data_IF_862193779236
#
_entry.id   IF_862193779236
#
_cell.length_a   1.000
_cell.length_b   1.000
_cell.length_c   1.000
_cell.angle_alpha   90.00
_cell.angle_beta   90.00
_cell.angle_gamma   90.00
#
_symmetry.space_group_name_H-M   'P 1'
#
loop_
_entity.id
_entity.type
_entity.pdbx_description
1 polymer ?
#
# COMPACT_ATOMS: atom_id res chain seq x y z
N UNK A 1 21.63 2.85 13.38
CA UNK A 1 20.38 2.46 13.25
C UNK A 1 19.94 1.93 14.32
N UNK A 2 19.46 2.51 15.46
CA UNK A 2 19.08 2.06 16.89
C UNK A 2 17.71 2.36 16.60
N UNK A 3 17.15 0.48 17.55
CA UNK A 3 15.40 -0.10 17.37
C UNK A 3 14.89 0.90 18.30
N UNK A 4 15.31 2.30 18.94
CA UNK A 4 14.07 3.30 18.90
C UNK A 4 13.73 4.43 17.82
N UNK A 5 15.07 4.17 16.72
CA UNK A 5 14.60 5.05 15.31
C UNK A 5 13.73 4.32 14.93
N UNK A 6 14.03 2.77 14.68
CA UNK A 6 12.76 2.28 13.52
C UNK A 6 11.48 1.98 14.12
N UNK A 7 11.15 2.22 15.58
CA UNK A 7 9.67 2.26 16.10
C UNK A 7 9.19 3.73 15.93
N UNK A 8 10.44 4.80 16.14
CA UNK A 8 9.88 5.77 16.03
C UNK A 8 9.10 6.41 14.10
N UNK A 9 9.61 5.62 13.24
CA UNK A 9 9.62 6.04 11.54
C UNK A 9 8.45 4.66 11.62
N UNK A 10 7.90 3.97 12.57
CA UNK A 10 6.84 2.91 12.36
C UNK A 10 5.51 3.68 12.68
N UNK A 11 5.87 4.10 13.87
CA UNK A 11 4.53 5.52 14.56
C UNK A 11 4.09 6.18 13.12
N UNK A 12 5.07 6.80 12.74
CA UNK A 12 4.92 8.01 12.08
C UNK A 12 4.23 8.08 10.52
N UNK A 13 4.91 6.37 10.21
CA UNK A 13 3.69 5.91 8.95
C UNK A 13 2.53 5.26 9.29
N UNK A 14 2.32 5.00 10.02
CA UNK A 14 0.86 4.54 10.23
C UNK A 14 0.00 6.03 10.84
N UNK A 15 0.77 6.86 11.50
CA UNK A 15 -0.24 8.06 11.67
C UNK A 15 -0.04 9.01 10.83
N UNK A 16 1.09 8.99 9.54
CA UNK A 16 0.47 9.23 8.26
C UNK A 16 -0.57 8.90 7.38
N UNK A 17 -0.33 7.39 7.23
CA UNK A 17 -1.33 6.37 6.37
C UNK A 17 -3.17 7.04 7.08
N UNK A 18 -3.03 7.01 8.19
CA UNK A 18 -4.20 7.27 9.05
C UNK A 18 -4.92 8.81 8.61
N UNK A 19 -4.10 9.61 8.88
CA UNK A 19 -4.22 10.82 7.92
C UNK A 19 -4.50 11.23 6.49
N UNK A 20 -3.95 10.81 5.91
CA UNK A 20 -4.59 10.48 4.29
C UNK A 20 -5.88 9.30 4.15
N UNK A 21 -6.29 8.42 5.14
CA UNK A 21 -7.50 7.54 4.97
C UNK A 21 -8.67 8.73 5.29
N UNK A 22 -7.96 9.80 6.31
CA UNK A 22 -9.51 10.90 6.81
C UNK A 22 -9.23 11.62 5.80
N UNK A 23 -8.71 11.91 4.81
CA UNK A 23 -8.42 13.21 4.12
C UNK A 23 -9.48 12.39 3.07
N UNK A 24 -9.21 11.50 2.83
CA UNK A 24 -9.68 11.08 1.50
C UNK A 24 -11.29 10.61 1.53
N UNK A 25 -11.62 10.33 2.90
CA UNK A 25 -12.93 9.91 3.34
C UNK A 25 -14.33 11.31 3.92
N UNK A 26 -13.11 12.52 4.26
CA UNK A 26 -13.94 13.66 4.15
C UNK A 26 -13.89 14.26 3.03
N UNK A 27 -13.18 13.60 1.96
CA UNK A 27 -13.29 14.38 0.41
C UNK A 27 -14.61 13.76 -0.36
N UNK A 28 -14.72 12.98 -0.23
CA UNK A 28 -15.57 11.93 -0.50
C UNK A 28 -17.06 11.43 0.17
N UNK A 29 -17.15 12.45 0.70
CA UNK A 29 -18.57 13.05 1.00
C UNK A 29 -19.40 12.52 3.10
N UNK A 30 -17.86 11.95 3.82
CA UNK A 30 -18.54 11.65 5.11
C UNK A 30 -18.19 12.41 6.13
N UNK A 31 -19.08 13.21 6.58
CA UNK A 31 -19.37 14.13 7.79
C UNK A 31 -18.88 13.42 9.14
N UNK A 32 -18.99 12.00 9.33
CA UNK A 32 -18.63 11.58 10.47
C UNK A 32 -18.01 10.38 10.11
N UNK A 33 -16.26 10.75 10.02
CA UNK A 33 -15.23 9.51 10.19
C UNK A 33 -15.28 8.59 11.28
N UNK A 34 -15.83 7.11 11.07
CA UNK A 34 -15.64 6.44 11.98
C UNK A 34 -14.45 5.72 12.37
N UNK A 35 -13.42 6.31 13.60
CA UNK A 35 -12.04 6.37 13.72
C UNK A 35 -11.90 5.04 13.96
N UNK A 36 -12.57 3.82 13.95
CA UNK A 36 -12.61 2.50 14.33
C UNK A 36 -12.30 1.83 12.24
N UNK A 37 -13.50 2.28 11.44
CA UNK A 37 -13.26 2.08 10.71
C UNK A 37 -11.64 2.74 9.39
N UNK A 38 -11.62 3.78 10.12
CA UNK A 38 -10.26 4.06 9.63
C UNK A 38 -8.92 2.95 10.00
N UNK A 39 -8.62 2.80 10.93
CA UNK A 39 -7.84 1.54 11.51
C UNK A 39 -7.94 0.60 11.04
N UNK A 40 -8.99 -0.04 11.06
CA UNK A 40 -9.01 -1.16 9.82
C UNK A 40 -9.18 -1.22 8.38
N UNK A 41 -9.18 0.00 7.75
CA UNK A 41 -8.47 0.26 6.38
C UNK A 41 -6.95 0.48 6.90
N UNK A 42 -6.69 0.90 7.76
CA UNK A 42 -5.25 1.10 7.83
C UNK A 42 -4.63 -0.38 8.22
N UNK A 43 -4.71 -0.94 8.76
CA UNK A 43 -4.58 -2.12 9.10
C UNK A 43 -4.04 -3.12 7.64
N UNK A 44 -5.70 -3.41 7.17
CA UNK A 44 -5.64 -3.93 5.64
C UNK A 44 -4.77 -3.15 4.66
N UNK A 45 -4.73 -2.08 4.41
CA UNK A 45 -4.00 -1.32 3.88
C UNK A 45 -1.91 -1.98 3.34
N UNK A 46 -2.05 -2.08 5.14
CA UNK A 46 -0.33 -2.53 5.66
C UNK A 46 -0.45 -3.90 5.27
N UNK A 47 -1.03 -4.97 5.44
CA UNK A 47 -1.35 -6.28 5.02
C UNK A 47 -1.51 -6.50 3.88
N UNK A 48 -2.01 -5.54 2.41
CA UNK A 48 -2.16 -5.45 1.21
C UNK A 48 -0.72 -5.26 0.88
N UNK A 49 0.05 -4.39 1.03
CA UNK A 49 1.27 -3.99 1.10
C UNK A 49 2.41 -5.08 1.28
N UNK A 50 2.23 -5.87 2.45
CA UNK A 50 3.27 -6.42 3.11
C UNK A 50 2.84 -7.55 2.09
N UNK A 51 1.44 -8.38 1.52
CA UNK A 51 1.79 -9.25 1.03
C UNK A 51 2.06 -8.87 -0.97
N UNK A 52 2.23 -7.84 -1.02
CA UNK A 52 2.65 -7.50 -2.45
C UNK A 52 4.12 -7.65 -2.22
N UNK A 53 4.54 -6.96 -1.47
CA UNK A 53 6.38 -7.22 -0.96
C UNK A 53 6.46 -8.21 -1.14
N UNK A 54 6.28 -9.57 0.10
CA UNK A 54 6.14 -10.76 -0.19
C UNK A 54 6.37 -11.79 -1.14
N UNK A 55 5.40 -11.37 -2.14
CA UNK A 55 5.68 -11.54 -3.88
C UNK A 55 6.75 -11.10 -4.20
N UNK A 56 7.15 -9.96 -4.39
CA UNK A 56 8.17 -9.21 -4.83
C UNK A 56 9.45 -10.01 -4.26
N UNK A 57 9.86 -10.56 -3.08
CA UNK A 57 10.89 -11.04 -2.30
C UNK A 57 10.80 -12.00 -3.14
N UNK A 58 9.62 -13.16 -2.96
CA UNK A 58 9.73 -14.00 -3.58
C UNK A 58 10.04 -14.91 -5.18
N UNK A 59 9.63 -14.00 -5.59
CA UNK A 59 10.16 -13.31 -7.33
C UNK A 59 11.30 -13.03 -7.21
N UNK A 60 11.82 -12.04 -6.68
CA UNK A 60 13.37 -11.11 -7.00
C UNK A 60 14.17 -11.81 -6.63
N UNK A 61 14.25 -13.32 -5.43
CA UNK A 61 14.83 -13.13 -4.48
C UNK A 61 16.34 -12.28 -4.14
N UNK A 62 16.06 -10.89 -4.13
CA UNK A 62 16.28 -9.56 -3.79
C UNK A 62 16.27 -8.75 -2.82
N UNK A 63 16.76 -8.08 -1.94
CA UNK A 63 16.39 -7.25 -0.40
C UNK A 63 15.78 -6.09 -1.46
N UNK A 64 16.86 -5.59 -2.71
CA UNK A 64 16.01 -4.86 -3.04
C UNK A 64 15.20 -4.90 -4.31
N UNK A 65 14.62 -3.95 -4.59
CA UNK A 65 13.62 -4.12 -5.96
C UNK A 65 13.23 -2.94 -6.98
N UNK A 66 13.25 -2.65 -7.83
CA UNK A 66 12.94 -1.44 -8.89
C UNK A 66 11.25 -1.49 -8.81
N UNK A 67 11.23 -0.42 -9.58
CA UNK A 67 9.43 -0.29 -10.08
C UNK A 67 8.90 -1.00 -11.38
N UNK A 68 9.65 -1.98 -11.87
CA UNK A 68 9.93 -2.84 -12.95
C UNK A 68 9.66 -4.10 -12.32
N UNK A 69 10.14 -4.25 -11.39
CA UNK A 69 10.36 -5.66 -10.69
C UNK A 69 8.57 -5.68 -9.82
N UNK A 70 8.12 -4.38 -9.16
CA UNK A 70 6.87 -4.12 -8.90
C UNK A 70 5.75 -4.02 -9.64
N UNK A 71 5.66 -3.71 -11.50
CA UNK A 71 5.04 -3.96 -12.24
C UNK A 71 4.87 -5.40 -12.52
N UNK A 72 6.12 -5.98 -13.04
CA UNK A 72 6.10 -7.35 -13.23
C UNK A 72 5.22 -8.61 -12.06
N UNK A 73 5.81 -8.04 -11.12
CA UNK A 73 4.92 -8.95 -10.28
C UNK A 73 3.27 -8.57 -10.11
N UNK A 74 2.76 -7.29 -10.15
CA UNK A 74 1.69 -7.26 -10.41
C UNK A 74 0.72 -7.64 -11.34
N UNK A 75 1.70 -8.01 -12.78
CA UNK A 75 1.42 -7.93 -13.60
C UNK A 75 1.28 -9.82 -14.15
N UNK A 76 2.05 -10.21 -12.84
CA UNK A 76 2.19 -11.92 -12.93
C UNK A 76 0.96 -12.94 -12.20
N UNK A 77 0.96 -11.86 -10.99
CA UNK A 77 -0.47 -11.53 -10.00
C UNK A 77 -1.24 -10.72 -10.00
N UNK A 78 -2.17 -10.50 -10.70
CA UNK A 78 -3.64 -9.71 -11.21
C UNK A 78 -4.68 -9.66 -9.90
N UNK A 79 -4.84 -10.79 -8.84
CA UNK A 79 -5.25 -11.14 -8.17
C UNK A 79 -4.83 -10.42 -6.80
N UNK A 80 -3.58 -10.04 -6.68
CA UNK A 80 -2.98 -8.86 -6.01
C UNK A 80 -3.70 -7.65 -5.53
N UNK A 81 -4.26 -7.37 -6.83
CA UNK A 81 -4.75 -5.80 -7.02
C UNK A 81 -6.99 -6.75 -6.96
N UNK A 82 -7.63 -6.18 -5.68
CA UNK A 82 -8.86 -6.91 -6.19
C UNK A 82 -9.46 -6.30 -6.91
N UNK A 83 -9.82 -4.90 -7.11
CA UNK A 83 -10.49 -4.13 -7.78
C UNK A 83 -9.99 -4.21 -9.61
N UNK A 84 -10.55 -4.55 -10.44
CA UNK A 84 -10.52 -4.90 -11.97
C UNK A 84 -10.11 -3.24 -12.49
N UNK A 85 -10.38 -2.03 -12.09
CA UNK A 85 -10.43 -0.91 -12.31
C UNK A 85 -9.42 -0.31 -12.09
N UNK A 86 -9.07 -0.51 -10.77
CA UNK A 86 -7.91 -0.42 -10.22
C UNK A 86 -6.10 -1.08 -10.65
N UNK A 87 -6.48 -2.31 -11.03
CA UNK A 87 -5.70 -2.90 -12.07
C UNK A 87 -4.77 -1.82 -13.28
N UNK A 88 -6.15 -1.74 -13.66
CA UNK A 88 -5.87 -1.21 -15.27
C UNK A 88 -5.29 0.11 -14.98
N UNK A 89 -6.11 1.04 -14.11
CA UNK A 89 -5.20 2.47 -13.63
C UNK A 89 -3.33 2.03 -13.49
N UNK A 90 -3.51 0.88 -12.57
CA UNK A 90 -2.19 0.64 -11.87
C UNK A 90 -1.21 0.07 -13.22
N UNK A 91 -1.72 -0.40 -14.02
CA UNK A 91 -0.77 -0.20 -15.21
C UNK A 91 -0.94 0.59 -16.42
N UNK A 92 -1.43 1.24 -16.74
CA UNK A 92 -1.62 2.73 -17.17
C UNK A 92 -0.18 3.49 -16.56
N UNK A 93 -0.08 3.68 -15.85
CA UNK A 93 0.48 4.36 -14.60
C UNK A 93 2.20 4.05 -14.87
N UNK A 94 2.32 2.87 -14.85
CA UNK A 94 3.53 2.28 -14.99
C UNK A 94 4.24 1.75 -17.09
N UNK A 95 2.91 2.18 -17.71
CA UNK A 95 3.27 2.10 -19.33
C UNK A 95 3.89 3.48 -19.88
N UNK A 96 3.61 3.85 -18.69
CA UNK A 96 4.70 5.66 -18.90
C UNK A 96 6.15 6.56 -18.37
N UNK A 97 6.55 5.29 -17.76
CA UNK A 97 7.56 5.14 -17.26
C UNK A 97 8.83 4.06 -17.97
#
# INVERSE_FOLDING_TARGET
MSIEDDESDQINFISHLRTVIILAARKSSSSDIDIAAVDKIVETTIDFVKNILEQLTNQNKTPSFSSADLFNTIRLNPHLIPNRKLYFSFMETFNHF
#
